data_IF_270502050475
#
_entry.id   IF_270502050475
#
_cell.length_a   1.000
_cell.length_b   1.000
_cell.length_c   1.000
_cell.angle_alpha   90.00
_cell.angle_beta   90.00
_cell.angle_gamma   90.00
#
_symmetry.space_group_name_H-M   'P 1'
#
loop_
_entity.id
_entity.type
_entity.pdbx_description
1 polymer ?
#
# COMPACT_ATOMS: atom_id res chain seq x y z
N UNK A 1 -15.62 -7.64 5.44
CA UNK A 1 -14.85 -7.36 6.41
C UNK A 1 -13.48 -7.56 6.64
N UNK A 2 -12.14 -7.08 6.63
CA UNK A 2 -10.75 -7.96 6.33
C UNK A 2 -10.37 -8.17 7.25
N UNK A 3 -9.10 -8.43 7.50
CA UNK A 3 -8.47 -9.01 8.86
C UNK A 3 -6.67 -8.37 8.61
N UNK A 4 -6.26 -8.55 9.42
CA UNK A 4 -4.14 -7.96 9.90
C UNK A 4 -3.72 -9.34 9.19
N UNK A 5 -2.77 -9.04 8.31
CA UNK A 5 -1.95 -10.41 7.54
C UNK A 5 -0.51 -9.85 7.98
N UNK A 6 0.60 -10.78 7.89
CA UNK A 6 1.82 -10.67 7.90
C UNK A 6 2.28 -10.78 6.51
N UNK A 7 3.28 -10.39 6.07
CA UNK A 7 3.97 -10.56 4.62
C UNK A 7 5.31 -10.16 4.81
N UNK A 8 6.35 -10.71 3.82
CA UNK A 8 7.38 -10.88 4.43
C UNK A 8 8.27 -10.37 2.95
N UNK A 9 9.03 -9.55 2.78
CA UNK A 9 9.75 -8.39 2.06
C UNK A 9 11.16 -9.34 1.19
N UNK A 10 11.62 -9.03 0.30
CA UNK A 10 12.69 -9.91 -0.06
C UNK A 10 13.97 -9.95 0.41
N UNK A 11 14.23 -9.15 1.93
CA UNK A 11 15.26 -8.84 2.19
C UNK A 11 15.02 -9.95 3.96
N UNK A 12 13.80 -10.45 3.56
CA UNK A 12 13.80 -11.13 5.32
C UNK A 12 12.75 -10.05 6.34
N UNK A 13 12.92 -8.97 5.88
CA UNK A 13 11.71 -8.20 6.69
C UNK A 13 10.62 -8.56 6.82
N UNK A 14 9.75 -8.35 7.86
CA UNK A 14 8.50 -8.76 7.85
C UNK A 14 7.62 -7.35 8.53
N UNK A 15 6.49 -7.65 7.81
CA UNK A 15 5.47 -6.24 7.87
C UNK A 15 4.10 -6.61 8.34
N UNK A 16 3.64 -5.86 8.71
CA UNK A 16 2.14 -5.89 8.94
C UNK A 16 1.43 -5.76 7.57
N UNK A 17 0.36 -5.68 7.57
CA UNK A 17 -0.85 -5.70 6.36
C UNK A 17 -2.55 -5.93 6.74
N UNK A 18 -3.25 -5.24 5.65
CA UNK A 18 -4.27 -5.43 6.14
C UNK A 18 -5.15 -6.11 4.64
N UNK A 19 -5.81 -7.35 4.70
CA UNK A 19 -6.28 -7.84 3.83
C UNK A 19 -7.96 -8.02 3.93
N UNK A 20 -8.53 -7.69 2.74
CA UNK A 20 -10.06 -7.73 2.40
C UNK A 20 -10.31 -8.86 1.33
N UNK A 21 -10.92 -10.09 1.69
CA UNK A 21 -11.00 -10.77 0.57
C UNK A 21 -12.24 -10.44 -0.09
N UNK A 22 -12.38 -10.88 -1.75
CA UNK A 22 -13.70 -10.66 -2.39
C UNK A 22 -14.84 -11.16 -1.94
N UNK A 23 -16.13 -10.33 -2.17
CA UNK A 23 -17.35 -10.94 -1.98
C UNK A 23 -17.15 -11.74 -3.11
N UNK A 24 -17.67 -13.10 -3.22
CA UNK A 24 -17.52 -14.34 -4.15
C UNK A 24 -16.44 -14.24 -5.52
N UNK A 25 -16.39 -14.92 -6.65
CA UNK A 25 -15.29 -15.13 -7.40
C UNK A 25 -14.33 -13.69 -7.19
N UNK A 26 -13.44 -14.05 -7.15
CA UNK A 26 -12.27 -12.62 -7.49
C UNK A 26 -12.26 -12.15 -8.63
N UNK A 27 -12.18 -10.87 -9.68
CA UNK A 27 -12.18 -9.92 -10.31
C UNK A 27 -10.13 -9.85 -10.90
N UNK A 28 -9.71 -10.04 -9.57
CA UNK A 28 -8.23 -9.79 -9.87
C UNK A 28 -7.67 -9.37 -8.29
N UNK A 29 -6.72 -8.57 -8.50
CA UNK A 29 -6.57 -8.29 -6.91
C UNK A 29 -6.04 -7.06 -6.91
N UNK A 30 -6.17 -5.79 -5.62
CA UNK A 30 -5.48 -5.08 -5.56
C UNK A 30 -4.36 -4.70 -4.50
N UNK A 31 -3.37 -3.91 -4.78
CA UNK A 31 -2.47 -3.30 -3.68
C UNK A 31 -2.63 -1.83 -3.04
N UNK A 32 -3.44 -1.88 -2.24
CA UNK A 32 -3.74 -0.45 -1.55
C UNK A 32 -2.64 0.55 -0.78
N UNK A 33 -1.75 1.34 -1.37
CA UNK A 33 -0.72 1.84 -0.41
C UNK A 33 -1.52 3.19 -0.05
N UNK A 34 -1.33 3.49 1.48
CA UNK A 34 -1.11 4.33 2.29
C UNK A 34 -1.09 5.78 2.10
N UNK A 35 -1.62 6.48 2.97
CA UNK A 35 -1.23 8.11 2.79
C UNK A 35 -0.16 8.34 4.19
N UNK A 36 0.03 9.08 4.52
CA UNK A 36 1.43 9.30 5.29
C UNK A 36 1.12 8.70 6.65
N UNK A 37 -0.65 8.56 6.95
CA UNK A 37 -1.06 8.36 7.91
C UNK A 37 -1.25 6.60 8.74
N UNK A 38 -0.93 5.59 8.28
CA UNK A 38 -0.72 4.22 7.88
C UNK A 38 -1.78 3.88 6.98
N UNK A 39 -1.99 2.29 7.73
CA UNK A 39 -2.90 1.44 7.44
C UNK A 39 -3.88 1.82 8.12
N UNK A 40 -4.54 2.89 8.55
CA UNK A 40 -5.59 3.45 8.86
C UNK A 40 -7.06 3.18 9.11
N UNK A 41 -7.77 3.41 9.52
CA UNK A 41 -9.27 3.19 9.30
C UNK A 41 -9.66 3.54 7.80
N UNK A 42 -9.40 4.49 6.85
CA UNK A 42 -9.27 4.91 6.10
C UNK A 42 -9.28 3.88 4.87
N UNK A 43 -7.80 3.94 4.87
CA UNK A 43 -7.64 2.42 4.10
C UNK A 43 -7.82 0.76 4.21
N UNK A 44 -8.24 0.73 5.46
CA UNK A 44 -8.76 -0.48 5.99
C UNK A 44 -10.12 -0.48 5.16
N UNK A 45 -11.14 0.79 5.22
CA UNK A 45 -12.50 1.11 4.79
C UNK A 45 -12.51 0.87 2.95
N UNK A 46 -10.91 1.32 1.91
CA UNK A 46 -11.07 1.21 0.90
C UNK A 46 -10.46 0.05 0.43
N UNK A 47 -9.95 -0.77 1.55
CA UNK A 47 -9.73 -2.56 1.09
C UNK A 47 -11.00 -2.91 1.11
N UNK A 48 -11.93 -2.63 1.92
CA UNK A 48 -13.29 -3.31 2.35
C UNK A 48 -14.50 -3.27 1.11
N UNK A 49 -13.92 -2.12 0.65
CA UNK A 49 -15.19 -1.50 -0.33
C UNK A 49 -14.37 -2.34 -1.91
N UNK A 50 -13.40 -2.31 -1.94
CA UNK A 50 -12.65 -3.00 -3.52
C UNK A 50 -12.93 -4.39 -3.08
N UNK A 51 -13.16 -5.21 -1.79
CA UNK A 51 -13.38 -6.17 -1.76
C UNK A 51 -15.29 -6.54 -2.25
N UNK A 52 -15.82 -5.85 -1.88
CA UNK A 52 -17.73 -5.52 -1.93
C UNK A 52 -17.31 -5.59 -3.52
N UNK A 53 -16.52 -5.06 -4.26
CA UNK A 53 -16.47 -4.86 -5.45
C UNK A 53 -16.30 -6.50 -6.51
N UNK A 54 -15.45 -7.14 -5.67
CA UNK A 54 -14.98 -8.54 -6.15
C UNK A 54 -13.38 -8.73 -6.29
N UNK A 55 -13.17 -7.85 -5.58
CA UNK A 55 -11.44 -7.85 -6.05
C UNK A 55 -10.92 -8.19 -4.63
N UNK A 56 -9.54 -8.77 -4.26
CA UNK A 56 -8.84 -9.25 -3.36
C UNK A 56 -8.17 -7.90 -3.25
N UNK A 57 -8.19 -7.38 -1.44
CA UNK A 57 -7.82 -5.86 -1.19
C UNK A 57 -6.19 -6.34 -0.38
N UNK A 58 -5.21 -5.93 -0.36
CA UNK A 58 -3.84 -5.98 0.30
C UNK A 58 -3.19 -4.89 0.40
N UNK A 59 -3.51 -3.94 1.62
CA UNK A 59 -2.97 -3.20 1.89
C UNK A 59 -1.34 -2.78 2.96
N UNK A 60 0.21 -2.88 2.57
CA UNK A 60 1.17 -3.27 3.64
C UNK A 60 1.09 -1.90 4.22
N UNK A 61 2.02 -1.94 5.61
CA UNK A 61 2.16 -1.24 6.41
C UNK A 61 3.89 -0.71 6.23
N UNK A 62 3.56 0.36 4.87
CA UNK A 62 4.91 0.29 4.70
C UNK A 62 5.97 1.17 5.55
N UNK A 63 5.36 1.65 6.81
CA UNK A 63 5.95 2.45 7.75
C UNK A 63 6.70 1.23 9.20
N UNK A 64 6.34 0.04 8.58
CA UNK A 64 6.85 -0.64 10.06
C UNK A 64 8.32 -0.93 10.20
N UNK A 65 8.66 -0.45 9.21
CA UNK A 65 10.54 -0.54 9.29
C UNK A 65 10.79 1.16 9.91
N UNK A 66 10.06 1.54 10.41
CA UNK A 66 10.30 2.45 11.17
C UNK A 66 9.49 2.72 12.67
N UNK A 67 8.49 2.88 12.75
CA UNK A 67 7.47 2.42 13.66
C UNK A 67 6.15 0.95 13.16
N UNK A 68 6.48 -0.12 13.63
CA UNK A 68 5.32 -1.27 13.79
C UNK A 68 3.75 -0.94 14.44
N UNK A 69 3.25 -0.82 12.91
CA UNK A 69 1.45 -0.94 13.12
C UNK A 69 0.96 0.73 12.90
N UNK A 70 1.98 1.90 12.86
CA UNK A 70 1.85 3.26 12.73
C UNK A 70 0.67 3.64 12.24
N UNK A 71 -0.35 4.13 12.91
CA UNK A 71 -1.72 4.90 12.43
C UNK A 71 -1.79 5.67 13.23
N UNK A 72 -2.60 6.59 12.64
CA UNK A 72 -2.67 7.76 12.98
C UNK A 72 -4.23 8.97 12.39
N UNK A 73 -4.90 9.51 12.89
CA UNK A 73 -6.16 10.80 12.05
C UNK A 73 -5.03 11.67 11.41
N UNK A 74 -5.92 12.16 11.16
CA UNK A 74 -5.91 13.85 10.95
C UNK A 74 -5.67 15.45 11.42
N UNK A 75 -5.52 15.00 13.31
CA UNK A 75 -5.31 16.45 13.70
C UNK A 75 -3.65 16.92 13.26
N UNK A 76 -3.71 18.19 13.18
CA UNK A 76 -2.21 19.14 13.03
C UNK A 76 -1.21 18.61 13.90
N UNK A 77 -1.23 17.46 15.24
CA UNK A 77 -0.68 17.41 15.70
C UNK A 77 -0.07 16.05 15.12
N UNK A 78 -0.88 15.01 15.09
CA UNK A 78 -0.89 13.70 14.14
C UNK A 78 -0.11 13.83 13.07
N UNK A 79 -0.44 15.01 11.88
CA UNK A 79 -0.16 14.97 10.72
C UNK A 79 1.57 15.49 10.97
N UNK A 80 2.06 16.45 11.81
CA UNK A 80 3.09 16.88 12.29
C UNK A 80 4.07 15.40 12.30
N UNK A 81 3.78 14.67 13.30
CA UNK A 81 4.26 13.74 13.28
C UNK A 81 4.45 12.58 12.09
N UNK A 82 3.48 12.31 11.31
CA UNK A 82 3.48 11.77 10.12
C UNK A 82 4.42 12.17 9.29
N UNK A 83 4.60 13.51 8.94
CA UNK A 83 5.88 14.23 8.05
C UNK A 83 6.89 13.67 8.43
N UNK A 84 7.11 13.26 9.48
CA UNK A 84 8.68 12.84 9.68
C UNK A 84 8.96 11.57 9.52
N UNK A 85 8.20 10.64 9.41
CA UNK A 85 8.09 9.18 8.78
C UNK A 85 8.75 9.49 7.21
N UNK A 86 8.48 10.89 6.02
CA UNK A 86 8.43 11.04 4.60
C UNK A 86 9.46 11.75 4.75
N UNK A 87 10.17 12.55 5.87
CA UNK A 87 11.02 13.27 5.81
C UNK A 87 12.21 12.80 4.76
N UNK A 88 12.84 11.58 5.24
CA UNK A 88 13.83 11.01 4.71
C UNK A 88 13.36 9.71 3.99
N UNK A 89 12.61 9.40 2.86
CA UNK A 89 12.07 7.85 2.47
C UNK A 89 12.91 6.88 2.03
N UNK A 90 13.00 5.64 2.59
CA UNK A 90 14.28 4.85 2.22
C UNK A 90 13.09 4.10 0.54
N UNK A 91 12.95 4.55 -0.48
CA UNK A 91 12.10 4.06 -1.48
C UNK A 91 12.46 2.74 -1.94
N UNK A 92 13.66 1.97 -1.82
CA UNK A 92 14.39 0.63 -2.03
C UNK A 92 13.95 -0.04 -1.33
N UNK A 93 13.47 0.44 -0.08
CA UNK A 93 12.85 -0.68 1.25
C UNK A 93 11.22 -0.61 0.87
N UNK A 94 10.81 0.70 0.90
CA UNK A 94 9.21 0.50 0.68
C UNK A 94 8.96 -0.46 -0.38
N UNK A 95 9.64 -0.29 -2.01
CA UNK A 95 9.31 -1.24 -2.86
C UNK A 95 9.26 -2.46 -2.66
N UNK A 96 10.21 -3.07 -2.22
CA UNK A 96 10.51 -4.25 -1.31
C UNK A 96 9.23 -5.05 -1.15
N UNK A 97 8.64 -4.09 0.15
CA UNK A 97 7.36 -4.12 0.60
C UNK A 97 6.39 -3.75 0.14
N UNK A 98 6.50 -3.24 -1.04
CA UNK A 98 4.90 -3.45 -1.90
C UNK A 98 4.63 -4.72 -2.87
N UNK A 99 6.32 -5.23 -3.42
CA UNK A 99 6.27 -6.51 -4.13
C UNK A 99 5.80 -7.45 -2.86
N UNK A 100 6.59 -7.25 -1.96
CA UNK A 100 5.92 -8.29 -1.22
C UNK A 100 4.31 -8.51 -1.29
N UNK A 101 3.60 -7.14 -1.22
CA UNK A 101 2.15 -7.17 -0.94
C UNK A 101 1.75 -7.87 -2.78
N UNK A 102 2.36 -7.39 -3.65
CA UNK A 102 1.68 -7.61 -5.03
C UNK A 102 2.17 -9.64 -5.02
N UNK A 103 3.44 -10.01 -4.35
CA UNK A 103 3.26 -11.80 -4.43
C UNK A 103 2.30 -12.51 -3.99
N UNK A 104 1.68 -11.57 -2.54
CA UNK A 104 0.93 -12.36 -1.90
C UNK A 104 -0.29 -12.65 -2.54
N UNK A 105 -0.93 -12.02 -3.17
CA UNK A 105 -1.73 -11.80 -3.99
C UNK A 105 -1.92 -12.22 -5.55
N UNK A 106 -0.50 -12.52 -6.09
CA UNK A 106 -0.51 -12.64 -7.64
C UNK A 106 -1.01 -14.59 -8.21
N UNK A 107 -1.76 -15.09 -7.64
CA UNK A 107 -2.37 -16.13 -7.51
C UNK A 107 -3.97 -16.14 -7.47
N UNK A 108 -4.47 -14.96 -7.35
CA UNK A 108 -5.50 -14.29 -7.48
C UNK A 108 -6.19 -14.19 -8.67
N UNK A 109 -5.11 -13.29 -9.51
CA UNK A 109 -5.65 -12.99 -10.90
C UNK A 109 -4.71 -11.51 -11.48
N UNK A 110 -4.80 -11.30 -12.09
CA UNK A 110 -4.27 -9.79 -12.25
C UNK A 110 -4.46 -9.00 -11.73
N UNK A 111 -2.98 -8.44 -10.63
CA UNK A 111 -3.25 -7.30 -9.94
C UNK A 111 -2.76 -6.29 -10.33
N UNK A 112 -3.88 -5.36 -10.03
CA UNK A 112 -3.52 -3.59 -9.87
C UNK A 112 -2.94 -2.93 -8.27
N UNK A 113 -2.22 -2.20 -8.86
CA UNK A 113 -2.01 -0.95 -7.64
C UNK A 113 -2.69 0.62 -7.83
N UNK A 114 -3.21 0.60 -6.41
CA UNK A 114 -3.47 2.14 -6.09
C UNK A 114 -2.80 3.04 -5.08
N UNK A 115 -2.92 3.96 -4.99
CA UNK A 115 -2.37 4.93 -3.88
C UNK A 115 -2.39 6.05 -3.41
N UNK A 116 -2.69 6.42 -2.50
CA UNK A 116 -3.20 7.91 -2.04
C UNK A 116 -2.05 9.21 -1.68
N UNK A 117 -1.66 10.05 -1.76
CA UNK A 117 -0.77 10.81 -1.39
C UNK A 117 0.09 10.31 -1.67
N UNK A 118 1.64 10.05 -0.49
CA UNK A 118 2.57 9.03 -0.52
C UNK A 118 2.42 8.14 -1.09
N UNK A 119 1.15 7.42 -0.78
CA UNK A 119 0.92 5.88 -2.00
C UNK A 119 0.84 6.38 -3.31
N UNK A 120 0.47 7.38 -4.11
CA UNK A 120 -0.11 7.41 -5.15
C UNK A 120 1.21 7.86 -5.73
N UNK A 121 2.16 8.22 -5.07
CA UNK A 121 3.80 8.56 -6.01
C UNK A 121 4.28 7.05 -5.85
N UNK A 122 4.17 5.89 -4.63
CA UNK A 122 4.50 5.39 -4.47
C UNK A 122 3.78 3.95 -5.85
N UNK A 123 3.01 4.16 -5.95
CA UNK A 123 1.92 3.32 -6.99
C UNK A 123 2.98 3.63 -8.27
N UNK A 124 3.21 5.15 -8.40
CA UNK A 124 3.79 5.18 -9.98
C UNK A 124 5.15 4.93 -10.08
N UNK A 125 6.05 4.68 -9.01
CA UNK A 125 7.41 4.26 -9.21
C UNK A 125 7.21 2.78 -9.06
N UNK A 126 6.38 1.92 -8.28
CA UNK A 126 6.00 0.53 -8.75
C UNK A 126 5.60 0.16 -10.00
N UNK A 127 4.93 0.83 -10.73
CA UNK A 127 4.62 0.71 -11.93
C UNK A 127 5.95 0.64 -13.13
N UNK A 128 6.72 1.73 -12.41
CA UNK A 128 8.23 1.64 -13.32
C UNK A 128 8.99 0.56 -12.81
N UNK A 129 9.44 -0.18 -11.71
CA UNK A 129 10.08 -1.31 -10.97
C UNK A 129 9.77 -1.99 -10.59
N UNK A 130 8.54 -2.44 -9.75
CA UNK A 130 8.39 -3.70 -9.60
C UNK A 130 7.66 -4.92 -11.29
N UNK A 131 7.63 -5.88 -10.75
CA UNK A 131 7.28 -7.12 -11.36
C UNK A 131 5.65 -7.43 -11.33
N UNK A 132 4.86 -7.91 -11.88
CA UNK A 132 3.92 -8.56 -11.42
C UNK A 132 2.19 -7.52 -11.55
N UNK A 133 2.56 -6.45 -12.00
CA UNK A 133 1.22 -4.99 -11.99
C UNK A 133 1.02 -5.27 -13.44
N UNK A 134 -0.55 -5.03 -13.52
CA UNK A 134 -1.50 -4.93 -14.61
C UNK A 134 -1.89 -3.11 -15.25
N UNK A 135 -2.19 -2.94 -13.71
CA UNK A 135 -2.54 -1.35 -13.79
C UNK A 135 -1.90 -0.82 -12.65
N UNK A 136 -1.85 0.46 -12.84
CA UNK A 136 -1.45 1.61 -11.18
C UNK A 136 -2.32 2.91 -11.11
N UNK A 137 -2.90 3.35 -10.29
CA UNK A 137 -3.70 4.72 -10.30
C UNK A 137 -2.72 5.18 -8.89
N UNK A 138 -2.67 6.32 -9.10
CA UNK A 138 -2.19 7.21 -8.48
C UNK A 138 -2.59 8.80 -7.97
N UNK A 139 -3.17 8.71 -6.90
CA UNK A 139 -3.83 10.30 -6.40
C UNK A 139 -3.28 10.86 -5.68
N UNK A 140 -3.28 11.96 -6.22
CA UNK A 140 -2.52 13.32 -5.82
C UNK A 140 -1.25 12.54 -5.05
N UNK A 141 -0.37 12.11 -5.76
CA UNK A 141 0.87 11.89 -5.68
C UNK A 141 2.15 12.68 -6.14
N UNK A 142 2.49 13.49 -4.80
CA UNK A 142 3.24 14.96 -4.40
C UNK A 142 4.88 14.76 -5.17
N UNK A 143 5.17 13.40 -5.07
CA UNK A 143 6.28 13.50 -5.41
C UNK A 143 6.92 12.59 -6.73
N UNK A 144 5.81 12.06 -7.75
CA UNK A 144 5.81 11.77 -8.74
C UNK A 144 6.97 12.95 -9.79
N UNK A 145 6.57 14.15 -9.51
CA UNK A 145 7.21 15.27 -10.59
C UNK A 145 8.83 15.08 -10.53
N UNK A 146 9.26 14.48 -9.02
CA UNK A 146 10.86 13.84 -8.78
C UNK A 146 11.35 12.79 -9.89
N UNK A 147 10.46 11.86 -10.24
CA UNK A 147 10.46 10.91 -11.00
C UNK A 147 9.99 10.87 -12.05
N UNK A 148 9.69 11.82 -12.53
CA UNK A 148 9.27 11.86 -14.23
C UNK A 148 10.07 12.11 -15.29
N UNK A 149 11.22 12.37 -15.07
CA UNK A 149 12.99 12.60 -15.68
C UNK A 149 13.23 11.41 -16.22
#
# INVERSE_FOLDING_TARGET
MGHDVRLTASDGFQLGGYRADSVGPAKGALVVIQEIFGVNHHIRNVCDRYASEGYVAVAPSIFDRIEPNFQSGYSPDEVAVARKFVANPNWDAMLRDVQAAIDSVKDVGPVGIVGFCLGGSVAYVAAAKLSGLRAAVGYYGGAIVRFAD
#
